data_IF_407854646181
#
_entry.id   IF_407854646181
#
_cell.length_a   1.000
_cell.length_b   1.000
_cell.length_c   1.000
_cell.angle_alpha   90.00
_cell.angle_beta   90.00
_cell.angle_gamma   90.00
#
_symmetry.space_group_name_H-M   'P 1'
#
loop_
_entity.id
_entity.type
_entity.pdbx_description
1 polymer ?
#
# COMPACT_ATOMS: atom_id res chain seq x y z
N UNK A 1 -29.11 5.24 -16.32
CA UNK A 1 -28.12 4.89 -15.99
C UNK A 1 -26.81 6.03 -16.95
N UNK A 2 -26.73 6.95 -16.58
CA UNK A 2 -25.72 7.88 -17.25
C UNK A 2 -24.15 6.55 -17.90
N UNK A 3 -24.41 6.74 -19.46
CA UNK A 3 -23.52 5.81 -19.74
C UNK A 3 -22.32 6.86 -20.21
N UNK A 4 -20.65 6.36 -19.58
CA UNK A 4 -20.06 8.02 -19.53
C UNK A 4 -19.24 7.23 -20.59
N UNK A 5 -18.45 8.26 -21.61
CA UNK A 5 -17.66 7.37 -22.98
C UNK A 5 -16.12 7.00 -22.57
N UNK A 6 -15.73 6.01 -23.02
CA UNK A 6 -14.06 5.71 -22.76
C UNK A 6 -13.25 6.76 -22.38
N UNK A 7 -13.24 7.24 -23.63
CA UNK A 7 -12.71 8.65 -23.53
C UNK A 7 -12.85 9.78 -22.47
N UNK A 8 -14.18 9.85 -22.12
CA UNK A 8 -14.09 10.70 -20.91
C UNK A 8 -14.02 10.20 -19.69
N UNK A 9 -14.34 8.70 -19.54
CA UNK A 9 -13.62 8.35 -18.09
C UNK A 9 -12.00 8.18 -17.91
N UNK A 10 -11.46 7.87 -19.04
CA UNK A 10 -10.12 7.97 -18.97
C UNK A 10 -9.30 9.50 -18.65
N UNK A 11 -10.11 10.35 -18.86
CA UNK A 11 -10.01 11.54 -19.00
C UNK A 11 -10.41 11.90 -17.31
N UNK A 12 -11.01 11.49 -16.44
CA UNK A 12 -11.47 11.61 -15.58
C UNK A 12 -10.64 11.25 -14.40
N UNK A 13 -10.33 9.69 -14.79
CA UNK A 13 -9.06 9.27 -14.04
C UNK A 13 -7.78 9.59 -14.07
N UNK A 14 -7.48 10.42 -14.89
CA UNK A 14 -6.05 11.08 -15.29
C UNK A 14 -6.55 12.34 -14.82
N UNK A 15 -7.42 12.78 -14.71
CA UNK A 15 -7.73 14.21 -13.65
C UNK A 15 -7.72 13.92 -12.17
N UNK A 16 -8.34 12.89 -11.96
CA UNK A 16 -8.50 12.49 -10.36
C UNK A 16 -6.81 12.01 -9.65
N UNK A 17 -6.11 10.93 -10.93
CA UNK A 17 -4.92 10.82 -10.53
C UNK A 17 -3.96 11.81 -10.14
N UNK A 18 -4.17 12.79 -11.24
CA UNK A 18 -3.22 14.37 -10.70
C UNK A 18 -3.83 15.10 -9.55
N UNK A 19 -4.39 14.65 -9.31
CA UNK A 19 -5.35 15.33 -7.92
C UNK A 19 -4.85 14.80 -6.81
N UNK A 20 -4.43 13.45 -6.74
CA UNK A 20 -3.95 12.78 -6.23
C UNK A 20 -2.34 12.56 -5.88
N UNK A 21 -1.81 13.27 -6.93
CA UNK A 21 -0.64 13.66 -6.78
C UNK A 21 -0.02 14.71 -6.65
N UNK A 22 -0.87 15.89 -6.79
CA UNK A 22 -0.77 16.96 -6.22
C UNK A 22 -1.14 17.24 -4.61
N UNK A 23 -1.82 16.21 -4.00
CA UNK A 23 -1.82 15.47 -2.48
C UNK A 23 -0.77 14.71 -1.78
N UNK A 24 0.56 14.67 -2.60
CA UNK A 24 1.45 13.82 -2.54
C UNK A 24 2.17 14.03 -0.80
N UNK A 25 2.12 15.05 -0.30
CA UNK A 25 2.01 15.65 1.24
C UNK A 25 1.61 15.04 2.10
N UNK A 26 0.54 14.29 2.01
CA UNK A 26 -0.49 13.72 2.34
C UNK A 26 -0.95 12.83 2.66
N UNK A 27 -0.16 11.87 1.65
CA UNK A 27 -0.48 10.02 1.49
C UNK A 27 1.13 10.09 1.04
N UNK A 28 1.58 10.00 0.86
CA UNK A 28 3.34 9.40 0.65
C UNK A 28 4.25 9.65 1.55
N UNK A 29 4.68 8.29 1.96
CA UNK A 29 5.65 8.33 2.74
C UNK A 29 7.20 8.80 2.95
N UNK A 30 7.54 9.20 1.47
CA UNK A 30 8.26 10.12 0.53
C UNK A 30 8.40 11.79 1.19
N UNK A 31 6.84 12.00 1.88
CA UNK A 31 7.17 13.30 1.70
C UNK A 31 6.85 13.32 3.58
N UNK A 32 6.96 11.99 4.48
CA UNK A 32 6.64 12.72 5.45
C UNK A 32 6.03 11.53 6.20
N UNK A 33 5.65 11.08 7.56
CA UNK A 33 4.65 10.58 8.01
C UNK A 33 3.36 10.63 7.82
N UNK A 34 2.60 9.30 7.80
CA UNK A 34 1.25 9.22 7.22
C UNK A 34 0.51 8.02 8.02
N UNK A 35 -0.69 8.65 7.38
CA UNK A 35 -1.78 7.57 7.53
C UNK A 35 -1.81 6.51 6.73
N UNK A 36 -1.63 5.25 7.38
CA UNK A 36 -1.30 3.99 6.58
C UNK A 36 -2.80 3.59 5.72
N UNK A 37 -3.66 3.90 6.41
CA UNK A 37 -4.57 3.60 5.34
C UNK A 37 -5.00 4.52 4.24
N UNK A 38 -4.75 5.78 4.26
CA UNK A 38 -4.83 6.58 2.80
C UNK A 38 -3.78 5.95 2.12
N UNK A 39 -2.61 5.97 2.29
CA UNK A 39 -1.30 5.18 1.80
C UNK A 39 -1.65 4.31 1.09
N UNK A 40 -1.98 2.52 1.41
CA UNK A 40 -3.01 1.24 1.16
C UNK A 40 -3.60 1.89 -0.16
N UNK A 41 -4.45 2.82 0.13
CA UNK A 41 -5.69 3.05 -0.97
C UNK A 41 -4.49 3.98 -2.09
N UNK A 42 -3.73 4.62 -2.01
CA UNK A 42 -3.11 5.16 -3.29
C UNK A 42 -2.57 4.27 -3.90
N UNK A 43 -1.69 3.54 -3.06
CA UNK A 43 -1.04 2.00 -3.49
C UNK A 43 -1.82 1.27 -4.36
N UNK A 44 -3.08 0.84 -4.54
CA UNK A 44 -4.29 0.38 -5.12
C UNK A 44 -4.18 1.24 -6.19
N UNK A 45 -4.46 2.45 -6.08
CA UNK A 45 -4.40 3.38 -7.45
C UNK A 45 -3.32 3.16 -8.15
N UNK A 46 -2.22 3.04 -8.06
CA UNK A 46 -1.24 2.90 -8.48
C UNK A 46 -1.15 1.32 -9.01
N UNK A 47 -1.46 0.63 -8.36
CA UNK A 47 -1.63 -0.91 -8.97
C UNK A 47 -2.37 -0.58 -9.73
N UNK A 48 -3.53 -0.46 -9.92
CA UNK A 48 -4.77 -0.24 -11.03
C UNK A 48 -4.76 0.59 -12.35
N UNK A 49 -3.87 1.19 -12.04
CA UNK A 49 -3.24 2.25 -12.98
C UNK A 49 -1.93 1.92 -13.98
N UNK A 50 -1.17 0.93 -13.67
CA UNK A 50 -0.16 0.11 -13.61
C UNK A 50 1.07 0.77 -13.60
N UNK A 51 1.09 1.84 -12.83
CA UNK A 51 2.16 2.79 -12.69
C UNK A 51 3.02 2.22 -11.65
N UNK A 52 3.56 1.07 -11.42
CA UNK A 52 4.11 0.18 -10.42
C UNK A 52 5.70 0.68 -10.71
N UNK A 53 5.73 0.53 -12.08
CA UNK A 53 7.70 0.35 -12.62
C UNK A 53 8.01 1.63 -12.49
N UNK A 54 7.19 2.86 -12.40
CA UNK A 54 7.41 4.30 -12.28
C UNK A 54 7.46 4.87 -11.26
N UNK A 55 6.94 4.58 -10.21
CA UNK A 55 6.47 4.47 -8.59
C UNK A 55 7.00 3.35 -7.53
N UNK A 56 8.16 2.51 -7.69
CA UNK A 56 8.99 1.61 -6.78
C UNK A 56 8.96 2.69 -5.85
N UNK A 57 9.40 3.67 -5.43
CA UNK A 57 10.15 4.26 -4.39
C UNK A 57 8.92 3.75 -3.35
N UNK A 58 7.26 4.59 -3.71
CA UNK A 58 6.17 4.58 -2.81
C UNK A 58 6.16 2.74 -2.04
N UNK A 59 6.27 1.83 -2.76
CA UNK A 59 5.96 0.55 -2.50
C UNK A 59 7.87 0.77 -1.12
N UNK A 60 8.54 0.19 -1.61
CA UNK A 60 9.51 0.74 -0.59
C UNK A 60 9.62 1.68 0.45
N UNK A 61 9.49 2.52 0.52
CA UNK A 61 9.47 3.24 1.65
C UNK A 61 8.59 2.53 2.70
N UNK A 62 7.58 1.69 1.92
CA UNK A 62 6.78 1.24 3.11
C UNK A 62 7.68 0.11 4.58
N UNK A 63 8.62 -0.57 3.97
CA UNK A 63 9.64 -1.31 4.50
C UNK A 63 10.24 -0.72 5.58
N UNK A 64 10.81 0.58 5.79
CA UNK A 64 10.92 1.63 6.91
C UNK A 64 10.40 1.52 7.86
N UNK A 65 8.53 1.67 7.63
CA UNK A 65 7.90 1.33 9.01
C UNK A 65 7.08 0.38 9.06
N UNK A 66 7.82 -0.81 9.08
CA UNK A 66 7.07 -1.75 8.80
C UNK A 66 7.79 -2.24 10.37
N UNK A 67 6.96 -2.60 11.35
CA UNK A 67 7.08 -3.33 12.91
C UNK A 67 8.41 -4.37 12.86
N UNK A 68 9.10 -4.43 13.91
CA UNK A 68 9.49 -5.41 14.39
C UNK A 68 8.81 -7.10 14.30
N UNK A 69 7.59 -7.21 14.83
CA UNK A 69 6.61 -8.20 14.66
C UNK A 69 6.37 -8.12 13.20
N UNK A 70 6.47 -7.31 11.74
CA UNK A 70 6.17 -7.55 10.76
C UNK A 70 4.86 -6.92 10.26
N UNK A 71 4.04 -6.44 11.02
CA UNK A 71 2.91 -5.92 10.53
C UNK A 71 3.67 -4.12 10.87
N UNK A 72 2.24 -3.53 10.33
CA UNK A 72 2.13 -1.91 10.71
C UNK A 72 1.49 -1.59 11.04
N UNK A 73 1.54 -0.19 11.85
CA UNK A 73 0.75 0.93 12.53
C UNK A 73 -0.27 1.35 11.87
N UNK A 74 -1.39 1.73 12.12
CA UNK A 74 -2.11 3.09 11.48
C UNK A 74 -1.75 4.03 11.32
N UNK A 75 -0.83 4.79 12.04
CA UNK A 75 0.00 5.35 12.21
C UNK A 75 1.27 5.43 11.68
N UNK A 76 2.00 6.13 10.39
CA UNK A 76 3.40 5.40 10.17
C UNK A 76 4.28 5.52 11.53
N UNK A 77 4.30 6.44 12.10
CA UNK A 77 5.32 7.04 13.62
C UNK A 77 4.84 6.62 14.81
N UNK A 78 3.99 5.55 14.78
CA UNK A 78 3.43 4.78 16.06
C UNK A 78 4.03 3.26 16.19
N UNK A 79 4.09 2.74 16.84
CA UNK A 79 4.47 1.61 17.30
C UNK A 79 3.54 0.03 17.42
N UNK A 80 1.95 0.81 17.38
CA UNK A 80 1.21 -0.25 17.66
C UNK A 80 0.51 -0.57 16.48
N UNK A 81 0.94 -2.19 16.19
CA UNK A 81 0.44 -3.10 15.23
C UNK A 81 -1.24 -3.35 14.76
N UNK A 82 -1.44 -2.53 13.35
CA UNK A 82 -3.11 -3.22 13.71
C UNK A 82 -2.71 -4.00 12.23
N UNK A 83 -3.80 -5.38 12.77
CA UNK A 83 -3.97 -6.31 11.75
C UNK A 83 -4.38 -5.77 10.65
N UNK A 84 -5.40 -5.30 10.46
CA UNK A 84 -6.50 -4.72 9.65
C UNK A 84 -5.28 -3.87 8.56
N UNK A 85 -4.57 -3.15 9.14
CA UNK A 85 -3.18 -2.13 8.12
C UNK A 85 -2.69 -2.92 7.50
N UNK A 86 -1.79 -3.58 8.59
CA UNK A 86 -0.85 -5.03 8.14
C UNK A 86 -1.25 -5.76 6.91
N UNK A 87 -2.57 -5.84 7.01
CA UNK A 87 -3.22 -7.20 6.01
C UNK A 87 -3.14 -6.58 4.80
N UNK A 88 -3.84 -5.16 4.43
CA UNK A 88 -3.58 -4.22 3.57
C UNK A 88 -2.80 -3.87 2.86
N UNK A 89 -1.55 -3.52 3.56
CA UNK A 89 0.18 -2.76 3.52
C UNK A 89 0.69 -3.96 2.44
N UNK A 90 0.53 -4.86 3.76
CA UNK A 90 1.11 -6.37 3.21
C UNK A 90 0.54 -7.21 1.66
N UNK A 91 -0.91 -6.81 1.38
CA UNK A 91 -1.32 -7.22 -0.42
C UNK A 91 -0.34 -6.04 -1.03
N UNK A 92 -0.35 -5.11 -0.71
CA UNK A 92 -0.33 -3.82 -2.13
C UNK A 92 1.24 -4.53 -2.56
N UNK A 93 2.10 -4.77 -1.10
CA UNK A 93 3.44 -4.84 -1.35
C UNK A 93 3.72 -6.31 -1.82
N UNK A 94 3.30 -7.11 -1.67
CA UNK A 94 2.68 -8.72 -2.32
C UNK A 94 2.34 -8.54 -3.85
N UNK A 95 1.52 -7.41 -4.26
CA UNK A 95 1.06 -7.54 -6.01
C UNK A 95 1.88 -6.42 -6.18
N UNK A 96 3.16 -5.29 -5.52
CA UNK A 96 3.59 -4.30 -6.06
C UNK A 96 4.87 -4.99 -6.63
N UNK A 97 5.26 -6.12 -5.53
CA UNK A 97 6.43 -7.13 -5.72
C UNK A 97 6.40 -7.96 -7.31
N UNK A 98 4.88 -8.50 -7.17
CA UNK A 98 4.49 -9.44 -8.69
C UNK A 98 5.56 -8.84 -10.24
N UNK A 99 5.49 -7.25 -10.14
CA UNK A 99 6.36 -6.33 -11.13
C UNK A 99 7.86 -6.14 -10.40
N UNK A 100 8.11 -5.60 -9.57
CA UNK A 100 9.11 -4.63 -9.13
C UNK A 100 10.17 -6.00 -9.26
N UNK A 101 9.76 -7.28 -8.24
CA UNK A 101 11.25 -8.13 -8.01
C UNK A 101 12.41 -8.01 -7.09
N UNK A 102 11.45 -6.72 -6.67
CA UNK A 102 12.37 -6.62 -5.15
C UNK A 102 12.76 -7.43 -4.06
N UNK A 103 14.19 -7.92 -3.84
CA UNK A 103 14.68 -8.94 -2.54
C UNK A 103 14.12 -8.21 -1.25
N UNK A 104 13.90 -6.81 -0.79
CA UNK A 104 14.03 -6.36 -0.02
C UNK A 104 12.27 -6.33 0.54
N UNK A 105 11.28 -5.69 -0.66
CA UNK A 105 9.88 -6.13 -0.80
C UNK A 105 9.66 -7.56 -0.43
N UNK A 106 10.15 -8.39 -0.92
CA UNK A 106 10.20 -9.68 -0.89
C UNK A 106 10.53 -10.34 0.57
N UNK A 107 11.80 -9.99 1.16
CA UNK A 107 11.96 -10.07 2.88
C UNK A 107 10.74 -9.58 3.87
N UNK A 108 10.05 -8.54 3.37
CA UNK A 108 9.19 -7.79 4.23
C UNK A 108 7.58 -8.53 3.87
N UNK A 109 7.30 -8.94 2.97
CA UNK A 109 6.23 -9.50 2.41
C UNK A 109 6.29 -10.54 3.20
N UNK A 110 7.16 -11.81 3.49
CA UNK A 110 7.56 -13.11 4.08
C UNK A 110 7.32 -13.04 5.46
N UNK A 111 7.95 -11.50 6.04
CA UNK A 111 7.53 -11.44 7.16
C UNK A 111 6.52 -11.43 7.69
N UNK A 112 5.71 -10.11 6.89
CA UNK A 112 4.36 -10.28 6.64
C UNK A 112 3.38 -11.25 7.11
N UNK A 113 3.53 -11.95 6.03
CA UNK A 113 2.64 -13.54 6.17
C UNK A 113 3.17 -14.50 7.56
N UNK A 114 4.43 -14.29 8.14
CA UNK A 114 4.79 -14.89 9.46
C UNK A 114 3.75 -14.26 10.80
N UNK A 115 3.73 -12.77 10.19
CA UNK A 115 2.91 -11.59 11.63
C UNK A 115 1.05 -12.29 11.35
N UNK A 116 0.67 -11.97 9.84
CA UNK A 116 -0.44 -12.63 10.06
C UNK A 116 -0.73 -14.07 10.12
N UNK A 117 -0.30 -15.14 9.84
CA UNK A 117 -0.48 -16.56 10.39
C UNK A 117 -0.48 -16.80 11.24
N UNK A 118 0.16 -16.05 12.53
CA UNK A 118 0.78 -15.65 13.74
C UNK A 118 -0.17 -15.55 14.35
N UNK A 119 -0.84 -14.60 13.96
CA UNK A 119 -2.43 -14.21 14.70
C UNK A 119 -3.62 -14.90 14.27
N UNK A 120 -3.21 -15.92 13.75
CA UNK A 120 -4.47 -16.75 13.75
C UNK A 120 -5.42 -17.45 14.61
N UNK A 121 -6.28 -17.65 15.09
CA UNK A 121 -7.00 -18.14 15.97
C UNK A 121 -6.60 -19.56 15.84
N UNK A 122 -6.73 -20.27 17.20
CA UNK A 122 -7.08 -21.81 16.89
C UNK A 122 -7.91 -22.12 15.97
N UNK A 123 -9.57 -21.83 16.44
CA UNK A 123 -10.63 -21.62 15.85
C UNK A 123 -10.41 -21.19 14.08
N UNK A 124 -9.69 -20.63 13.85
CA UNK A 124 -9.02 -20.05 12.15
C UNK A 124 -9.79 -18.98 12.00
N UNK A 125 -10.30 -17.91 12.79
CA UNK A 125 -10.19 -16.40 12.70
C UNK A 125 -9.05 -15.54 13.14
N UNK A 126 -9.70 -14.06 12.96
CA UNK A 126 -8.07 -13.44 12.62
C UNK A 126 -8.70 -12.12 13.39
#
# INVERSE_FOLDING_TARGET
MITIGEEELDSLIQSEWNFLESKKGEWSLLEGKQDMEVLEHVLRCILHLDLTEEKPREFKECIKVQNPDGGWPKESYTDKTSMWITTFVGLKLCRGNLVLEDPDIQATVDKTLEYVLSMQEEDGHW
#
